data_IF_185696881155
#
_entry.id   IF_185696881155
#
_cell.length_a   1.000
_cell.length_b   1.000
_cell.length_c   1.000
_cell.angle_alpha   90.00
_cell.angle_beta   90.00
_cell.angle_gamma   90.00
#
_symmetry.space_group_name_H-M   'P 1'
#
loop_
_entity.id
_entity.type
_entity.pdbx_description
1 polymer ?
#
# COMPACT_ATOMS: atom_id res chain seq x y z
N UNK A 1 11.89 -8.41 13.77
CA UNK A 1 11.47 -8.77 14.76
C UNK A 1 10.24 -8.01 15.45
N UNK A 2 10.86 -6.81 15.76
CA UNK A 2 10.00 -5.85 16.66
C UNK A 2 8.82 -5.21 15.26
N UNK A 3 8.82 -4.66 14.52
CA UNK A 3 8.08 -4.55 13.46
C UNK A 3 7.00 -5.42 12.97
N UNK A 4 7.58 -6.75 12.61
CA UNK A 4 6.11 -7.49 12.41
C UNK A 4 5.65 -8.39 13.61
N UNK A 5 6.22 -8.13 14.85
CA UNK A 5 5.49 -8.50 15.98
C UNK A 5 4.16 -7.07 16.16
N UNK A 6 4.55 -6.14 15.98
CA UNK A 6 4.05 -4.94 16.15
C UNK A 6 2.58 -5.04 14.96
N UNK A 7 2.91 -5.30 14.14
CA UNK A 7 1.95 -5.55 13.08
C UNK A 7 1.03 -6.55 13.33
N UNK A 8 1.76 -8.28 13.37
CA UNK A 8 0.72 -9.04 13.90
C UNK A 8 -0.11 -8.55 15.03
N UNK A 9 0.09 -7.83 16.06
CA UNK A 9 -0.54 -7.30 17.25
C UNK A 9 -1.74 -6.87 16.58
N UNK A 10 -1.46 -5.74 15.52
CA UNK A 10 -2.72 -4.62 15.01
C UNK A 10 -3.46 -5.49 14.16
N UNK A 11 -2.64 -6.28 13.99
CA UNK A 11 -4.13 -7.63 12.62
C UNK A 11 -4.61 -8.38 13.72
N UNK A 12 -4.50 -8.70 14.45
CA UNK A 12 -5.55 -9.61 15.91
C UNK A 12 -5.99 -8.64 16.32
N UNK A 13 -5.83 -6.87 16.91
CA UNK A 13 -6.90 -6.18 17.36
C UNK A 13 -7.52 -5.56 15.48
N UNK A 14 -7.99 -6.47 14.49
CA UNK A 14 -9.29 -5.86 13.22
C UNK A 14 -9.03 -5.11 13.02
N UNK A 15 -7.04 -5.01 12.73
CA UNK A 15 -6.55 -3.68 11.59
C UNK A 15 -6.59 -4.32 10.68
N UNK A 16 -7.29 -4.29 9.44
CA UNK A 16 -7.08 -5.12 8.26
C UNK A 16 -5.72 -4.71 7.22
N UNK A 17 -5.55 -3.41 7.69
CA UNK A 17 -4.56 -2.92 6.76
C UNK A 17 -2.95 -2.14 8.01
N UNK A 18 -2.22 -3.17 8.30
CA UNK A 18 -1.20 -2.94 8.88
C UNK A 18 -0.22 -2.95 8.39
N UNK A 19 0.83 -1.91 8.01
CA UNK A 19 2.01 -1.69 7.20
C UNK A 19 3.36 -2.00 7.98
N UNK A 20 4.32 -2.76 7.31
CA UNK A 20 6.17 -2.39 8.17
C UNK A 20 6.39 -1.10 7.17
N UNK A 21 7.02 0.05 7.47
CA UNK A 21 7.73 0.61 6.88
C UNK A 21 9.02 1.14 7.07
N UNK A 22 9.98 1.77 6.34
CA UNK A 22 11.48 1.70 6.33
C UNK A 22 12.42 0.77 6.73
N UNK A 23 11.66 -0.64 6.19
CA UNK A 23 12.73 -1.77 5.89
C UNK A 23 12.38 -2.30 4.47
N UNK A 24 13.19 -2.90 3.85
CA UNK A 24 13.44 -4.15 3.03
C UNK A 24 11.99 -5.04 2.90
N UNK A 25 10.69 -4.98 3.08
CA UNK A 25 9.77 -6.34 3.39
C UNK A 25 8.27 -6.23 2.59
N UNK A 26 8.89 -6.79 1.01
CA UNK A 26 7.47 -7.22 0.74
C UNK A 26 6.23 -7.56 0.97
N UNK A 27 6.58 -8.42 1.81
CA UNK A 27 5.67 -9.06 1.96
C UNK A 27 4.75 -8.53 3.45
N UNK A 28 5.10 -7.78 4.19
CA UNK A 28 4.30 -6.90 5.28
C UNK A 28 4.27 -5.62 5.01
N UNK A 29 4.97 -5.11 3.28
CA UNK A 29 4.78 -3.44 3.67
C UNK A 29 3.72 -3.49 2.74
N UNK A 30 3.30 -4.60 1.60
CA UNK A 30 2.70 -4.94 0.65
C UNK A 30 0.42 -4.36 0.89
N UNK A 31 0.28 -4.09 0.20
CA UNK A 31 -1.47 -4.21 0.47
C UNK A 31 -2.14 -5.87 -0.15
N UNK A 32 -3.08 -6.53 0.67
CA UNK A 32 -3.48 -7.66 0.66
C UNK A 32 -5.13 -7.67 0.85
N UNK A 33 -5.58 -8.15 -0.20
CA UNK A 33 -7.34 -8.59 0.22
C UNK A 33 -7.72 -8.83 1.78
N UNK A 34 -8.49 -8.28 2.07
CA UNK A 34 -9.02 -8.44 3.88
C UNK A 34 -9.64 -9.51 3.45
N UNK A 35 -10.57 -9.47 2.19
CA UNK A 35 -11.17 -11.14 2.08
C UNK A 35 -10.77 -12.12 1.56
N UNK A 36 -10.34 -12.35 0.75
CA UNK A 36 -9.54 -13.06 -0.24
C UNK A 36 -8.17 -13.59 0.25
N UNK A 37 -7.49 -12.71 0.57
CA UNK A 37 -6.52 -12.65 0.85
C UNK A 37 -4.99 -12.76 -0.42
N UNK A 38 -5.94 -12.59 -1.61
CA UNK A 38 -4.98 -11.85 -2.62
C UNK A 38 -4.13 -10.90 -2.48
N UNK A 39 -2.75 -11.18 -3.41
CA UNK A 39 -2.24 -9.33 -3.13
C UNK A 39 -2.66 -9.02 -4.44
N UNK A 40 -3.00 -7.26 -3.64
CA UNK A 40 -3.66 -6.40 -4.34
C UNK A 40 -2.58 -5.01 -4.89
N UNK A 41 -1.58 -4.62 -4.07
CA UNK A 41 -0.61 -3.43 -4.58
C UNK A 41 0.75 -4.68 -3.69
N UNK A 42 1.55 -4.56 -4.61
CA UNK A 42 3.05 -4.87 -4.13
C UNK A 42 3.82 -3.60 -3.68
N UNK A 43 4.45 -3.84 -3.14
CA UNK A 43 5.51 -2.79 -2.08
C UNK A 43 6.58 -3.02 -2.29
N UNK A 44 7.92 -2.61 -2.11
CA UNK A 44 9.09 -2.80 -1.39
C UNK A 44 9.84 -1.53 -1.28
N UNK A 45 9.81 -0.98 0.04
CA UNK A 45 9.98 0.29 -0.19
C UNK A 45 9.75 1.37 -1.14
N UNK A 46 10.16 2.53 -1.71
CA UNK A 46 9.26 2.98 -2.49
C UNK A 46 9.06 2.74 -4.01
N UNK A 47 9.26 1.33 -4.71
CA UNK A 47 9.46 0.42 -5.70
C UNK A 47 7.97 -0.01 -5.36
N UNK A 48 6.87 -0.23 -6.28
CA UNK A 48 5.93 -0.48 -6.45
C UNK A 48 5.97 -2.03 -7.95
N UNK A 49 4.85 -2.94 -7.29
CA UNK A 49 5.20 -3.99 -8.60
C UNK A 49 3.92 -4.03 -8.72
N UNK A 50 3.17 -5.79 -8.37
CA UNK A 50 2.01 -6.04 -8.90
C UNK A 50 1.24 -4.93 -8.35
N UNK A 51 0.21 -5.17 -9.39
CA UNK A 51 -0.95 -3.52 -9.57
C UNK A 51 -3.06 -4.84 -9.53
N UNK A 52 -3.47 -5.37 -8.64
CA UNK A 52 -4.36 -6.41 -9.18
C UNK A 52 -5.88 -5.60 -8.59
N UNK A 53 -6.07 -4.13 -8.34
CA UNK A 53 -7.23 -3.98 -8.39
C UNK A 53 -7.56 -3.11 -9.85
N UNK A 54 -9.16 -2.98 -9.56
CA UNK A 54 -9.42 -2.58 -10.80
C UNK A 54 -9.84 -1.06 -10.58
N UNK A 55 -10.20 -0.16 -11.67
CA UNK A 55 -9.77 1.46 -11.82
C UNK A 55 -10.66 1.61 -10.17
N UNK A 56 -11.94 0.98 -9.74
CA UNK A 56 -12.98 1.97 -8.67
C UNK A 56 -12.26 1.26 -7.30
N UNK A 57 -11.73 0.61 -7.41
CA UNK A 57 -10.58 -0.08 -6.18
C UNK A 57 -10.69 -1.41 -5.68
N UNK A 58 -11.89 -2.01 -6.41
CA UNK A 58 -12.19 -3.42 -5.47
C UNK A 58 -11.00 -3.95 -6.10
N UNK A 59 -10.78 -5.74 -5.53
CA UNK A 59 -10.33 -6.73 -5.76
C UNK A 59 -10.74 -7.12 -6.99
N UNK A 60 -9.09 -7.43 -8.03
CA UNK A 60 -9.60 -7.92 -8.85
C UNK A 60 -9.99 -9.33 -8.84
N UNK A 61 -9.53 -10.40 -7.49
CA UNK A 61 -9.59 -11.75 -7.35
C UNK A 61 -10.93 -11.85 -6.97
N UNK A 62 -11.80 -11.21 -6.33
CA UNK A 62 -13.09 -11.39 -5.56
C UNK A 62 -13.86 -10.67 -5.73
N UNK A 63 -13.79 -9.13 -6.23
CA UNK A 63 -14.37 -8.41 -6.33
C UNK A 63 -14.70 -7.15 -4.77
N UNK A 64 -13.85 -7.48 -3.72
CA UNK A 64 -14.19 -6.85 -2.45
C UNK A 64 -13.59 -5.37 -2.64
N UNK A 65 -14.48 -4.39 -2.19
CA UNK A 65 -14.07 -3.14 -2.43
C UNK A 65 -12.84 -2.71 -1.05
N UNK A 66 -11.90 -2.10 -1.40
CA UNK A 66 -10.69 -2.00 -0.91
C UNK A 66 -11.05 -0.68 -0.24
N UNK A 67 -10.66 0.18 0.90
CA UNK A 67 -10.67 1.17 1.61
C UNK A 67 -9.75 1.70 0.64
N UNK A 68 -10.33 2.91 0.33
CA UNK A 68 -9.15 4.00 -0.36
C UNK A 68 -9.33 4.83 -1.29
N UNK A 69 -8.56 5.80 -1.96
CA UNK A 69 -8.84 6.37 -3.15
C UNK A 69 -7.54 5.75 -4.19
N UNK A 70 -7.53 5.15 -5.19
CA UNK A 70 -7.05 4.26 -6.04
C UNK A 70 -6.92 4.96 -7.18
N UNK A 71 -6.22 5.02 -8.13
CA UNK A 71 -5.22 5.41 -9.55
C UNK A 71 -5.88 3.81 -10.04
N UNK A 72 -6.30 3.72 -11.34
CA UNK A 72 -6.37 2.71 -12.26
C UNK A 72 -4.98 1.90 -12.51
N UNK A 73 -4.02 2.58 -12.29
CA UNK A 73 -2.54 2.09 -12.89
C UNK A 73 -1.57 2.55 -11.12
N UNK A 74 -0.46 1.85 -11.35
CA UNK A 74 0.45 2.39 -10.57
C UNK A 74 0.94 3.53 -10.96
N UNK A 75 1.88 4.83 -9.97
CA UNK A 75 2.28 5.92 -10.71
C UNK A 75 3.73 4.90 -10.50
N UNK A 76 4.70 6.18 -11.46
CA UNK A 76 6.21 5.89 -12.07
C UNK A 76 6.73 7.23 -10.87
N UNK A 77 6.36 7.17 -9.51
CA UNK A 77 7.34 8.17 -8.67
C UNK A 77 8.80 7.56 -8.73
N UNK A 78 8.60 6.22 -7.90
CA UNK A 78 9.91 5.06 -7.08
C UNK A 78 10.46 6.17 -6.12
N UNK A 79 11.89 5.82 -6.12
CA UNK A 79 12.72 6.32 -5.01
C UNK A 79 13.06 7.77 -5.38
N UNK A 80 12.18 8.46 -5.41
CA UNK A 80 12.28 9.83 -5.31
C UNK A 80 12.42 11.06 -4.29
N UNK A 81 12.68 12.03 -4.19
CA UNK A 81 12.84 13.26 -3.37
C UNK A 81 12.54 14.01 -4.02
N UNK A 82 11.36 15.11 -3.80
CA UNK A 82 11.13 16.35 -4.31
C UNK A 82 11.16 17.82 -3.36
N UNK A 83 11.80 18.50 -3.57
CA UNK A 83 12.29 19.85 -2.26
C UNK A 83 10.34 20.02 -2.81
N UNK A 84 10.17 20.29 -1.80
CA UNK A 84 9.14 21.52 -2.16
C UNK A 84 9.07 22.89 -1.55
N UNK A 85 9.36 24.14 -2.40
CA UNK A 85 9.15 25.18 -1.56
C UNK A 85 7.91 26.13 -1.24
N UNK A 86 7.42 26.19 0.09
CA UNK A 86 6.15 26.19 0.48
C UNK A 86 6.30 28.02 0.49
N UNK A 87 6.68 28.88 -0.25
CA UNK A 87 6.51 30.12 -0.32
C UNK A 87 6.38 30.85 -1.32
N UNK A 88 6.30 29.61 -2.77
CA UNK A 88 5.55 29.82 -3.42
C UNK A 88 4.39 29.50 -3.82
N UNK A 89 3.67 30.27 -3.32
CA UNK A 89 2.26 30.23 -3.62
C UNK A 89 1.76 29.87 -4.81
N UNK A 90 1.09 28.62 -5.45
CA UNK A 90 0.66 28.92 -7.04
C UNK A 90 0.10 30.66 -7.30
N UNK A 91 0.29 31.04 -8.17
CA UNK A 91 -0.15 32.20 -8.57
C UNK A 91 -1.22 31.58 -9.67
#
# INVERSE_FOLDING_TARGET
ATLSRARRIAMQNGVRYAYVGNVHDAQESSTWCHHCGSLLIQRDWYELGSWALTPDGCCQQCGTQVPGLFEAEPGVWGSRRQVVNLQRGVL
#
